data_IF_175871512683
#
_entry.id   IF_175871512683
#
_cell.length_a   1.000
_cell.length_b   1.000
_cell.length_c   1.000
_cell.angle_alpha   90.00
_cell.angle_beta   90.00
_cell.angle_gamma   90.00
#
_symmetry.space_group_name_H-M   'P 1'
#
loop_
_entity.id
_entity.type
_entity.pdbx_description
1 polymer ?
#
# COMPACT_ATOMS: atom_id res chain seq x y z
N UNK A 1 5.55 -22.09 4.28
CA UNK A 1 4.24 -22.13 4.85
C UNK A 1 2.84 -23.17 4.32
N UNK A 2 2.20 -23.68 5.09
CA UNK A 2 1.28 -24.70 4.59
C UNK A 2 0.17 -24.15 3.66
N UNK A 3 -0.19 -24.85 2.41
CA UNK A 3 -0.94 -24.27 1.76
C UNK A 3 -2.38 -24.43 2.39
N UNK A 4 -3.02 -24.95 2.91
CA UNK A 4 -4.39 -24.72 3.61
C UNK A 4 -4.01 -23.72 4.62
N UNK A 5 -3.74 -23.25 5.60
CA UNK A 5 -3.21 -22.14 6.39
C UNK A 5 -3.80 -20.90 5.35
N UNK A 6 -3.12 -20.89 4.73
CA UNK A 6 -3.00 -19.57 3.38
C UNK A 6 -4.67 -19.55 3.11
N UNK A 7 -5.08 -20.53 3.26
CA UNK A 7 -6.77 -20.77 2.68
C UNK A 7 -7.86 -20.30 3.71
N UNK A 8 -7.30 -19.96 4.77
CA UNK A 8 -7.93 -19.44 5.95
C UNK A 8 -7.34 -18.19 6.43
N UNK A 9 -6.76 -17.51 5.30
CA UNK A 9 -6.98 -15.43 5.17
C UNK A 9 -7.83 -15.38 3.74
N UNK A 10 -8.41 -14.70 4.33
CA UNK A 10 -9.47 -14.02 3.46
C UNK A 10 -8.66 -13.32 2.21
N UNK A 11 -7.55 -13.03 1.53
CA UNK A 11 -7.21 -12.50 0.52
C UNK A 11 -6.58 -13.48 -0.37
N UNK A 12 -6.49 -14.95 0.53
CA UNK A 12 -6.35 -16.21 -0.23
C UNK A 12 -7.16 -17.45 -0.31
N UNK A 13 -8.60 -16.55 0.32
CA UNK A 13 -9.90 -17.99 0.06
C UNK A 13 -10.32 -17.94 -1.31
N UNK A 14 -10.85 -19.16 -1.58
CA UNK A 14 -11.35 -19.65 -2.89
C UNK A 14 -10.09 -19.74 -3.64
N UNK A 15 -8.90 -19.38 -3.68
CA UNK A 15 -8.07 -19.84 -4.35
C UNK A 15 -8.01 -21.45 -4.70
N UNK A 16 -7.72 -21.95 -6.09
CA UNK A 16 -7.29 -22.88 -6.24
C UNK A 16 -6.24 -23.41 -5.34
N UNK A 17 -6.46 -24.82 -5.92
CA UNK A 17 -4.99 -25.82 -4.71
C UNK A 17 -3.18 -25.59 -5.10
N UNK A 18 -3.50 -25.70 -6.67
CA UNK A 18 -2.36 -25.55 -7.81
C UNK A 18 -1.80 -23.90 -7.51
N UNK A 19 -2.41 -22.78 -7.23
CA UNK A 19 -2.15 -21.22 -6.77
C UNK A 19 -2.19 -21.43 -5.35
N UNK A 20 -2.88 -22.06 -4.23
CA UNK A 20 -2.16 -22.11 -3.09
C UNK A 20 -0.81 -22.30 -3.01
N UNK A 21 -0.71 -23.74 -3.41
CA UNK A 21 0.48 -24.29 -3.49
C UNK A 21 1.86 -23.26 -4.15
N UNK A 22 1.57 -22.63 -4.62
CA UNK A 22 2.22 -21.85 -5.40
C UNK A 22 2.86 -20.87 -4.68
N UNK A 23 1.93 -20.23 -4.19
CA UNK A 23 2.33 -19.41 -3.26
C UNK A 23 2.93 -19.22 -1.69
N UNK A 24 2.11 -20.81 -1.22
CA UNK A 24 2.81 -21.15 -0.10
C UNK A 24 4.64 -21.34 -0.15
N UNK A 25 4.72 -21.45 -1.41
CA UNK A 25 6.21 -21.96 -2.08
C UNK A 25 7.22 -20.79 -2.06
N UNK A 26 6.06 -20.08 -1.65
CA UNK A 26 7.29 -18.15 -1.82
C UNK A 26 6.86 -17.55 -0.86
N UNK A 27 5.89 -17.67 0.08
CA UNK A 27 5.60 -17.04 1.27
C UNK A 27 6.19 -17.35 1.98
N UNK A 28 6.41 -16.18 3.60
CA UNK A 28 7.40 -16.33 4.48
C UNK A 28 6.62 -15.12 5.19
N UNK A 29 6.36 -15.79 6.62
CA UNK A 29 5.64 -15.86 8.00
C UNK A 29 6.50 -14.50 8.60
N UNK A 30 6.11 -13.61 9.05
CA UNK A 30 6.86 -13.00 9.32
C UNK A 30 5.99 -12.08 11.02
N UNK A 31 6.47 -12.18 12.30
CA UNK A 31 5.47 -11.57 12.93
C UNK A 31 5.93 -10.20 13.70
N UNK A 32 5.15 -8.94 13.85
CA UNK A 32 5.33 -7.76 14.06
C UNK A 32 4.58 -7.47 15.45
N UNK A 33 5.32 -6.83 16.31
CA UNK A 33 5.17 -6.13 17.32
C UNK A 33 4.64 -4.83 17.40
N UNK A 34 3.46 -4.69 18.43
CA UNK A 34 3.10 -3.30 18.34
C UNK A 34 3.79 -2.02 18.44
N UNK A 35 3.83 -1.09 17.64
CA UNK A 35 4.53 0.29 17.56
C UNK A 35 5.93 -0.23 15.95
N UNK A 36 5.98 -1.26 15.55
CA UNK A 36 7.22 -1.51 14.63
C UNK A 36 6.22 -1.11 13.27
N UNK A 37 7.51 -0.70 12.83
CA UNK A 37 6.91 -0.35 11.31
C UNK A 37 6.86 -1.66 10.03
N UNK A 38 6.36 -1.40 9.70
CA UNK A 38 6.00 -2.64 8.41
C UNK A 38 6.43 -1.98 7.17
N UNK A 39 6.43 -0.68 6.88
CA UNK A 39 6.54 0.15 5.40
C UNK A 39 7.02 1.15 6.23
N UNK A 40 8.29 2.26 5.23
CA UNK A 40 8.23 3.71 5.66
C UNK A 40 7.87 4.55 4.64
N UNK A 41 7.22 5.46 4.32
CA UNK A 41 7.37 6.50 2.96
C UNK A 41 8.14 6.88 2.79
N UNK A 42 8.39 6.68 1.27
CA UNK A 42 9.71 7.45 1.09
C UNK A 42 10.82 6.20 0.83
N UNK A 43 10.53 5.19 1.31
CA UNK A 43 11.25 3.92 0.82
C UNK A 43 11.15 3.29 0.13
N UNK A 44 12.08 2.71 -0.91
CA UNK A 44 12.26 1.91 -1.43
C UNK A 44 12.09 0.29 -1.01
N UNK A 45 11.28 -0.74 -1.23
CA UNK A 45 10.65 -1.82 -0.52
C UNK A 45 10.43 -2.87 -2.24
N UNK A 46 10.53 -3.95 -1.90
CA UNK A 46 10.27 -5.30 -2.98
C UNK A 46 9.45 -6.01 -2.35
N UNK A 47 8.49 -5.91 -0.94
CA UNK A 47 7.63 -7.06 -0.53
C UNK A 47 6.54 -6.37 -0.73
N UNK A 48 5.58 -7.34 -0.70
CA UNK A 48 3.75 -6.86 0.01
C UNK A 48 3.88 -7.80 1.16
N UNK A 49 2.80 -7.69 1.92
CA UNK A 49 2.41 -7.94 3.22
C UNK A 49 0.75 -8.19 2.94
N UNK A 50 0.48 -9.66 3.37
CA UNK A 50 -0.90 -9.80 3.45
C UNK A 50 -0.83 -9.98 5.11
N UNK A 51 -1.85 -9.53 5.61
CA UNK A 51 -2.07 -9.41 6.98
C UNK A 51 -3.27 -10.81 7.18
N UNK A 52 -2.39 -11.98 8.40
CA UNK A 52 -3.39 -12.80 8.86
C UNK A 52 -4.06 -12.52 10.13
N UNK A 53 -2.89 -11.81 10.54
CA UNK A 53 -3.68 -11.35 12.05
C UNK A 53 -3.39 -9.88 12.61
N UNK A 54 -4.11 -9.11 13.06
CA UNK A 54 -3.70 -7.72 13.90
C UNK A 54 -4.05 -6.77 13.12
N UNK A 55 -3.66 -5.45 13.60
CA UNK A 55 -3.85 -4.09 13.00
C UNK A 55 -3.08 -3.56 12.89
N UNK A 56 -3.04 -2.09 11.97
CA UNK A 56 -2.01 -1.50 11.91
C UNK A 56 -2.34 -0.13 10.67
N UNK A 57 -1.92 1.38 11.36
CA UNK A 57 -2.39 2.64 10.96
C UNK A 57 -1.22 2.30 9.61
N UNK A 58 -2.14 3.71 9.12
CA UNK A 58 -1.30 3.75 7.43
C UNK A 58 -1.50 5.56 7.61
N UNK A 59 -0.18 6.01 7.49
CA UNK A 59 0.36 7.39 7.90
C UNK A 59 1.11 7.70 6.67
N UNK A 60 0.12 9.26 6.00
CA UNK A 60 1.05 9.82 5.19
C UNK A 60 1.37 10.77 5.99
N UNK A 61 2.32 11.93 5.46
CA UNK A 61 3.38 13.03 5.94
C UNK A 61 2.82 13.51 7.34
N UNK A 62 2.91 11.99 8.28
CA UNK A 62 2.87 12.25 9.60
C UNK A 62 1.47 12.17 10.41
N UNK A 63 -0.02 12.00 9.05
CA UNK A 63 -0.88 11.94 9.75
C UNK A 63 -1.73 10.50 9.39
N UNK A 64 -2.60 10.09 10.12
CA UNK A 64 -3.48 8.44 10.18
C UNK A 64 -4.42 9.12 9.20
N UNK A 65 -4.13 8.54 7.98
CA UNK A 65 -5.19 8.08 6.94
C UNK A 65 -6.62 7.21 6.90
N UNK A 66 -6.04 5.65 7.87
CA UNK A 66 -6.45 4.80 7.75
C UNK A 66 -6.06 3.71 8.57
N UNK A 67 -6.54 2.68 8.42
CA UNK A 67 -6.28 1.37 9.48
C UNK A 67 -6.29 0.68 8.29
N UNK A 68 -5.54 -0.58 8.61
CA UNK A 68 -5.59 -1.73 7.83
C UNK A 68 -5.36 -3.26 8.65
N UNK A 69 -6.23 -4.21 8.34
CA UNK A 69 -6.26 -5.28 9.38
C UNK A 69 -6.19 -6.52 8.97
N UNK A 70 -7.00 -7.69 9.43
CA UNK A 70 -6.93 -9.46 8.94
C UNK A 70 -7.52 -9.20 7.45
N UNK A 71 -6.57 -9.75 6.55
CA UNK A 71 -6.95 -9.80 4.88
C UNK A 71 -6.67 -9.09 3.86
N UNK A 72 -6.56 -8.06 4.59
CA UNK A 72 -5.94 -6.04 3.90
C UNK A 72 -4.33 -6.80 3.59
N UNK A 73 -4.06 -6.38 2.32
CA UNK A 73 -2.71 -5.87 1.90
C UNK A 73 -2.13 -4.79 1.87
N UNK A 74 -0.68 -4.52 2.07
CA UNK A 74 0.12 -3.63 2.14
C UNK A 74 1.26 -3.50 0.83
N UNK A 75 1.52 -2.82 0.49
CA UNK A 75 2.63 -2.88 -0.43
C UNK A 75 2.59 -3.51 -1.71
N UNK A 76 1.10 -3.60 -2.53
CA UNK A 76 1.13 -4.24 -4.00
C UNK A 76 1.51 -3.23 -4.82
N UNK A 77 1.39 -1.92 -4.37
CA UNK A 77 2.19 -0.46 -5.72
C UNK A 77 3.55 -0.91 -5.46
N UNK A 78 4.45 -0.79 -4.09
CA UNK A 78 5.78 -1.04 -4.65
C UNK A 78 5.92 -2.50 -5.59
N UNK A 79 4.93 -3.72 -5.67
CA UNK A 79 4.95 -5.20 -6.18
C UNK A 79 5.06 -5.29 -7.74
N UNK A 80 3.39 -4.15 -8.03
CA UNK A 80 2.65 -4.54 -9.51
C UNK A 80 3.26 -3.26 -10.56
N UNK A 81 3.66 -2.10 -9.91
CA UNK A 81 3.92 -0.84 -10.67
C UNK A 81 4.79 -1.04 -11.69
N UNK A 82 6.00 -1.85 -11.75
CA UNK A 82 6.63 -2.28 -12.56
C UNK A 82 7.03 -3.45 -12.64
N UNK A 83 7.27 -4.34 -13.90
CA UNK A 83 8.01 -5.39 -13.60
C UNK A 83 9.57 -5.59 -13.21
N UNK A 84 10.19 -6.59 -12.47
CA UNK A 84 11.67 -6.01 -12.45
C UNK A 84 12.43 -6.03 -13.93
N UNK A 85 12.45 -5.05 -14.21
CA UNK A 85 13.57 -4.52 -15.46
C UNK A 85 15.23 -5.10 -14.98
N UNK A 86 15.66 -5.82 -15.07
CA UNK A 86 16.86 -6.73 -14.35
C UNK A 86 17.88 -5.66 -15.78
N UNK A 87 17.58 -5.61 -16.29
CA UNK A 87 18.52 -4.31 -17.43
C UNK A 87 18.85 -3.21 -17.34
N UNK A 88 17.47 -2.42 -16.34
CA UNK A 88 17.59 -0.83 -16.36
C UNK A 88 18.72 -0.77 -15.11
N UNK A 89 18.54 0.84 -15.25
CA UNK A 89 19.74 1.37 -13.66
C UNK A 89 19.12 1.31 -12.58
N UNK A 90 19.54 0.83 -11.33
CA UNK A 90 18.93 0.77 -10.54
C UNK A 90 18.20 1.72 -9.81
N UNK A 91 18.06 2.51 -10.16
CA UNK A 91 17.26 3.76 -9.96
C UNK A 91 15.80 4.25 -10.59
N UNK A 92 16.28 3.28 -12.07
CA UNK A 92 14.46 3.43 -12.85
C UNK A 92 13.80 2.28 -12.93
N UNK A 93 14.84 0.95 -12.54
CA UNK A 93 14.30 -0.52 -12.20
C UNK A 93 12.98 -0.81 -11.12
N UNK A 94 13.11 0.51 -9.92
CA UNK A 94 12.74 0.21 -9.10
C UNK A 94 11.03 1.54 -9.00
N UNK A 95 10.24 0.67 -9.15
CA UNK A 95 9.01 1.00 -8.81
C UNK A 95 8.69 0.12 -7.34
N UNK A 96 9.27 0.49 -6.63
CA UNK A 96 9.19 0.30 -5.22
C UNK A 96 8.83 1.25 -3.89
N UNK A 97 9.00 2.28 -4.27
CA UNK A 97 8.75 3.55 -3.62
C UNK A 97 7.06 3.22 -2.55
N UNK A 98 6.88 2.96 -1.70
CA UNK A 98 6.17 3.20 -0.28
C UNK A 98 5.18 4.47 -0.14
N UNK A 99 4.42 4.91 -0.36
CA UNK A 99 3.54 6.31 -0.77
C UNK A 99 2.47 6.29 0.63
N UNK A 100 2.74 5.48 2.12
CA UNK A 100 2.46 5.63 2.72
C UNK A 100 3.49 5.38 4.09
N UNK A 101 3.82 5.28 5.03
CA UNK A 101 4.11 4.44 6.39
C UNK A 101 2.85 3.64 6.86
N UNK A 102 3.49 2.56 7.33
CA UNK A 102 2.15 1.79 8.09
C UNK A 102 2.79 1.13 9.57
N UNK A 103 2.05 1.65 10.39
CA UNK A 103 3.00 1.19 11.84
C UNK A 103 1.64 -0.17 12.63
N UNK A 104 2.29 -0.95 13.16
CA UNK A 104 1.59 -1.93 13.73
C UNK A 104 1.15 -1.54 14.62
N UNK A 105 -0.47 -1.30 15.05
CA UNK A 105 -1.09 -0.82 16.45
C UNK A 105 -1.40 -2.17 17.73
N UNK A 106 -0.89 -3.52 17.15
CA UNK A 106 -1.52 -4.31 17.62
C UNK A 106 -0.39 -5.59 17.17
N UNK A 107 -0.14 -6.69 17.95
CA UNK A 107 0.50 -7.69 17.66
C UNK A 107 0.08 -8.15 16.12
N UNK A 108 1.18 -8.27 15.55
CA UNK A 108 0.67 -8.84 13.90
C UNK A 108 1.17 -10.20 13.39
N UNK A 109 0.40 -10.77 12.57
CA UNK A 109 1.09 -11.76 11.74
C UNK A 109 0.86 -11.76 10.33
N UNK A 110 1.95 -11.64 9.79
CA UNK A 110 1.79 -11.30 7.79
C UNK A 110 2.65 -12.31 7.29
N UNK A 111 1.84 -12.58 5.87
CA UNK A 111 2.70 -13.35 5.07
C UNK A 111 3.59 -12.57 3.99
N UNK A 112 4.77 -12.09 4.12
CA UNK A 112 5.31 -11.30 3.50
C UNK A 112 5.41 -12.11 1.77
N UNK A 113 5.48 -11.70 0.63
CA UNK A 113 5.80 -11.76 -0.63
C UNK A 113 6.13 -11.18 -1.39
N UNK A 114 7.78 -11.73 -1.65
CA UNK A 114 8.52 -10.69 -2.69
C UNK A 114 8.53 -10.75 -4.09
N UNK A 115 8.66 -9.55 -4.60
CA UNK A 115 8.35 -8.55 -5.78
C UNK A 115 8.79 -9.89 -6.68
N UNK A 116 10.07 -10.12 -6.77
CA UNK A 116 10.75 -11.50 -8.16
C UNK A 116 9.83 -13.12 -8.11
N UNK A 117 9.72 -12.85 -6.96
CA UNK A 117 8.34 -14.41 -6.81
C UNK A 117 6.96 -14.32 -7.33
N UNK A 118 6.33 -13.27 -6.80
CA UNK A 118 5.18 -13.12 -7.43
C UNK A 118 5.16 -12.67 -8.80
N UNK A 119 6.46 -12.28 -9.57
CA UNK A 119 6.33 -12.00 -10.90
C UNK A 119 6.80 -13.01 -11.62
N UNK A 120 7.57 -13.97 -10.78
CA UNK A 120 7.93 -15.06 -11.74
C UNK A 120 6.80 -16.23 -11.20
N UNK A 121 5.38 -16.64 -10.51
CA UNK A 121 4.64 -16.99 -10.32
C UNK A 121 3.86 -16.43 -10.76
N UNK A 122 3.27 -15.58 -11.72
CA UNK A 122 2.37 -14.94 -12.30
C UNK A 122 1.93 -16.04 -13.29
N UNK A 123 2.07 -16.83 -14.25
CA UNK A 123 1.41 -17.74 -14.79
C UNK A 123 1.03 -18.82 -13.85
N UNK A 124 1.88 -19.33 -12.68
CA UNK A 124 0.80 -20.39 -11.84
C UNK A 124 -0.13 -19.77 -10.64
N UNK A 125 0.19 -18.28 -10.31
CA UNK A 125 -0.96 -17.99 -9.25
C UNK A 125 -1.76 -16.72 -10.05
N UNK A 126 -2.41 -17.13 -11.28
CA UNK A 126 -3.34 -15.89 -12.15
C UNK A 126 -4.47 -14.59 -11.42
N UNK A 127 -5.24 -15.80 -10.64
CA UNK A 127 -6.01 -15.35 -9.86
C UNK A 127 -5.66 -14.62 -8.47
N UNK A 128 -4.66 -14.98 -7.73
CA UNK A 128 -3.54 -13.84 -6.62
C UNK A 128 -3.31 -13.02 -7.14
N UNK A 129 -2.76 -12.57 -9.08
CA UNK A 129 -2.28 -11.74 -9.18
C UNK A 129 -3.56 -10.81 -9.69
N UNK A 130 -4.42 -10.92 -9.75
CA UNK A 130 -5.65 -10.43 -10.47
C UNK A 130 -6.36 -9.59 -9.25
N UNK A 131 -6.47 -10.55 -7.72
CA UNK A 131 -6.79 -9.87 -6.75
C UNK A 131 -5.68 -8.79 -6.22
N UNK A 132 -4.23 -9.03 -6.57
CA UNK A 132 -3.67 -7.84 -5.84
C UNK A 132 -3.52 -6.72 -6.80
N UNK A 133 -4.16 -6.58 -8.46
CA UNK A 133 -4.05 -5.95 -9.35
C UNK A 133 -5.90 -4.97 -8.97
N UNK A 134 -6.60 -5.61 -8.73
CA UNK A 134 -7.98 -5.07 -8.09
C UNK A 134 -7.31 -4.35 -6.84
N UNK A 135 -7.04 -4.67 -5.87
CA UNK A 135 -6.30 -4.04 -4.50
C UNK A 135 -5.71 -2.39 -4.96
N UNK A 136 -4.93 -2.62 -6.30
CA UNK A 136 -3.58 -1.61 -6.91
C UNK A 136 -4.75 -0.21 -7.06
N UNK A 137 -5.95 -0.84 -7.96
CA UNK A 137 -6.98 -0.19 -8.63
C UNK A 137 -7.87 0.99 -7.31
N UNK A 138 -8.22 0.06 -6.52
CA UNK A 138 -9.03 0.21 -5.56
C UNK A 138 -8.28 1.36 -5.06
N UNK A 139 -6.82 1.37 -4.67
CA UNK A 139 -6.29 2.30 -3.68
C UNK A 139 -5.85 3.58 -4.33
N UNK A 140 -5.41 3.24 -5.68
CA UNK A 140 -5.51 4.72 -6.88
C UNK A 140 -6.12 5.31 -7.10
N UNK A 141 -7.93 4.69 -7.15
CA UNK A 141 -9.04 5.60 -7.24
C UNK A 141 -9.18 6.11 -6.00
N UNK A 142 -9.00 5.92 -4.77
CA UNK A 142 -8.52 6.64 -3.31
C UNK A 142 -7.66 7.23 -3.41
N UNK A 143 -6.32 7.70 -3.27
CA UNK A 143 -5.77 8.53 -3.48
C UNK A 143 -5.85 9.25 -4.26
N UNK A 144 -6.61 9.30 -5.87
CA UNK A 144 -6.92 10.31 -6.53
C UNK A 144 -7.66 11.02 -5.43
N UNK A 145 -9.21 10.83 -5.32
CA UNK A 145 -10.49 11.27 -4.90
C UNK A 145 -9.65 11.68 -3.57
N UNK A 146 -8.49 11.43 -2.43
CA UNK A 146 -8.14 12.37 -1.34
C UNK A 146 -6.88 13.69 -1.80
N UNK A 147 -6.43 13.34 -3.19
CA UNK A 147 -6.09 14.88 -3.81
C UNK A 147 -6.60 15.67 -4.47
N UNK A 148 -7.66 15.15 -4.59
CA UNK A 148 -9.19 16.38 -5.56
C UNK A 148 -9.88 17.03 -3.68
N UNK A 149 -9.71 15.82 -3.08
CA UNK A 149 -10.76 16.27 -1.93
C UNK A 149 -9.62 17.88 -1.18
N UNK A 150 -8.19 17.06 -1.15
CA UNK A 150 -7.01 18.75 -0.84
C UNK A 150 -6.83 19.47 -1.77
N UNK A 151 -7.31 19.47 -2.87
CA UNK A 151 -7.17 20.81 -3.76
C UNK A 151 -7.76 21.92 -3.73
N UNK A 152 -9.48 21.42 -3.49
CA UNK A 152 -10.65 21.55 -3.38
C UNK A 152 -10.52 22.53 -2.19
N UNK A 153 -10.35 21.93 -0.36
CA UNK A 153 -9.93 22.89 0.47
C UNK A 153 -9.16 23.69 0.69
N UNK A 154 -7.68 23.51 -0.58
CA UNK A 154 -6.82 25.00 -0.39
C UNK A 154 -7.64 25.79 -1.13
N UNK A 155 -8.18 25.87 -2.50
CA UNK A 155 -8.81 26.64 -3.29
C UNK A 155 -9.63 27.54 -2.23
N UNK A 156 -10.19 27.08 -1.78
CA UNK A 156 -11.57 27.51 -0.88
C UNK A 156 -10.75 28.23 0.30
N UNK A 157 -9.46 28.11 1.30
CA UNK A 157 -8.92 28.87 1.72
C UNK A 157 -8.29 29.88 1.08
N UNK A 158 -7.86 29.72 -0.08
CA UNK A 158 -6.70 30.90 -0.72
C UNK A 158 -7.70 31.97 -0.95
N UNK A 159 -9.20 31.66 -1.18
CA UNK A 159 -10.01 32.83 -1.70
C UNK A 159 -10.75 33.92 -0.46
N UNK A 160 -9.94 34.17 0.95
CA UNK A 160 -10.82 34.37 1.65
C UNK A 160 -9.93 35.46 2.08
N UNK A 161 -8.73 35.96 1.44
CA UNK A 161 -7.64 36.96 1.84
C UNK A 161 -7.91 37.67 0.76
N UNK A 162 -8.69 38.29 0.08
CA UNK A 162 -8.74 39.26 -0.66
C UNK A 162 -9.76 40.38 -0.84
N UNK A 163 -10.27 41.40 0.77
CA UNK A 163 -10.84 42.03 0.11
C UNK A 163 -10.81 43.04 1.39
N UNK A 164 -9.16 43.49 1.78
CA UNK A 164 -8.90 44.55 2.80
C UNK A 164 -9.41 45.84 1.57
N UNK A 165 -10.28 46.78 1.88
CA UNK A 165 -10.35 48.04 0.93
C UNK A 165 -9.68 49.23 1.45
N UNK A 166 -9.28 50.10 0.61
CA UNK A 166 -7.98 50.87 0.65
C UNK A 166 -8.06 51.93 1.29
N UNK A 167 -7.39 52.34 2.20
CA UNK A 167 -7.39 53.02 2.76
C UNK A 167 -7.65 54.16 2.90
N UNK A 168 -8.60 55.33 2.89
CA UNK A 168 -8.99 56.69 2.47
C UNK A 168 -8.04 57.08 3.40
N UNK A 169 -6.88 58.30 2.14
CA UNK A 169 -6.01 58.98 2.98
C UNK A 169 -6.78 60.08 2.31
N UNK A 170 -7.50 60.70 3.33
CA UNK A 170 -8.27 61.86 3.09
C UNK A 170 -7.46 63.15 4.07
N UNK A 171 -6.98 63.94 3.36
CA UNK A 171 -6.10 65.36 3.28
C UNK A 171 -6.69 65.78 4.77
N UNK A 172 -5.72 66.67 5.61
CA UNK A 172 -6.32 67.77 5.82
C UNK A 172 -4.63 67.66 6.94
#
# INVERSE_FOLDING_TARGET
MEALRLATVRFFADLPEDELAAVASMAVEEEIPPGQLLAAEGRIEYSLYVIESGTADVVIKGETVGTVGAGDVVGEMAVLVSPPDWSARPREAIGGLRTASVVATSPMRLIALFKRDVWAQDRRAPIMTQRLRAVLDERRAQDAERALGNQRAQSEQGGSRGSDPPADNAER
#
